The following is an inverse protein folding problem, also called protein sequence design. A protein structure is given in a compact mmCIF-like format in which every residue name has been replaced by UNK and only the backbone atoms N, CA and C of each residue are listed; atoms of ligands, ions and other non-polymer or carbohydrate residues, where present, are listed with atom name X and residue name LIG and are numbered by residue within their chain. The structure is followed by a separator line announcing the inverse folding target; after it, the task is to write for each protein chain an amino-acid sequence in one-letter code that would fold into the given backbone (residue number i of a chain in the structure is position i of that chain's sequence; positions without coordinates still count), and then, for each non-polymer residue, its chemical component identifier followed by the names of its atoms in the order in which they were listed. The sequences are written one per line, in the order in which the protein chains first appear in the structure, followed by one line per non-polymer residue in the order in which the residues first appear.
data_IF_825586371043
#
_entry.id   IF_825586371043
#
_cell.length_a   1.000
_cell.length_b   1.000
_cell.length_c   1.000
_cell.angle_alpha   90.00
_cell.angle_beta   90.00
_cell.angle_gamma   90.00
#
_symmetry.space_group_name_H-M   'P 1'
#
loop_
_entity.id
_entity.type
_entity.pdbx_description
1 polymer ?
#
# COMPACT_ATOMS: atom_id res chain seq x y z
N UNK A 1 -0.92 -18.23 -3.96
CA UNK A 1 -2.43 -17.18 -4.34
C UNK A 1 -2.51 -16.28 -3.47
N UNK A 2 -2.53 -15.70 -2.21
CA UNK A 2 -2.32 -14.43 -1.27
C UNK A 2 -1.66 -13.73 -1.50
N UNK A 3 0.03 -14.09 -1.78
CA UNK A 3 1.19 -13.71 -1.85
C UNK A 3 1.44 -13.11 -3.17
N UNK A 4 0.75 -13.23 -4.27
CA UNK A 4 0.94 -12.75 -5.16
C UNK A 4 0.14 -11.03 -5.49
N UNK A 5 -1.72 -11.42 -5.12
CA UNK A 5 -2.13 -10.23 -4.94
C UNK A 5 -1.27 -9.59 -4.03
N UNK A 6 -0.98 -9.67 -2.79
CA UNK A 6 -0.33 -8.90 -2.11
C UNK A 6 1.05 -7.71 -2.89
N UNK A 7 1.74 -8.65 -3.60
CA UNK A 7 2.96 -8.06 -4.31
C UNK A 7 2.19 -6.98 -5.34
N UNK A 8 1.32 -7.62 -5.85
CA UNK A 8 0.63 -6.78 -7.00
C UNK A 8 0.08 -5.20 -6.04
N UNK A 9 -0.57 -5.73 -4.56
CA UNK A 9 -1.45 -4.45 -4.25
C UNK A 9 0.03 -3.39 -3.73
N UNK A 10 0.83 -4.16 -3.40
CA UNK A 10 1.78 -3.25 -2.63
C UNK A 10 2.74 -1.92 -3.77
N UNK A 11 2.77 -2.74 -4.17
CA UNK A 11 3.64 -2.24 -5.78
C UNK A 11 2.65 -1.19 -6.70
N UNK A 12 1.36 -1.30 -6.47
CA UNK A 12 0.15 -0.40 -7.28
C UNK A 12 0.13 0.75 -6.18
N UNK A 13 0.32 0.47 -4.66
CA UNK A 13 0.35 1.74 -4.15
C UNK A 13 1.05 1.77 -3.38
N UNK A 14 2.56 1.76 -3.90
CA UNK A 14 3.99 2.27 -3.39
C UNK A 14 4.04 3.40 -4.75
N UNK A 15 3.20 2.83 -5.90
CA UNK A 15 3.38 4.07 -7.38
C UNK A 15 2.70 5.15 -7.06
N UNK A 16 1.19 4.73 -6.56
CA UNK A 16 0.31 6.05 -6.36
C UNK A 16 0.79 6.99 -5.32
N UNK A 17 1.40 6.56 -4.13
CA UNK A 17 1.78 7.28 -2.96
C UNK A 17 3.42 8.25 -3.93
N UNK A 18 4.26 7.43 -4.50
CA UNK A 18 5.12 7.97 -4.51
C UNK A 18 4.63 9.18 -5.86
N UNK A 19 3.79 8.64 -6.70
CA UNK A 19 3.38 9.72 -7.63
C UNK A 19 2.61 11.32 -6.98
N UNK A 20 1.89 10.53 -5.66
CA UNK A 20 1.51 11.85 -4.60
C UNK A 20 2.20 12.62 -3.83
N UNK A 21 3.51 11.99 -3.60
CA UNK A 21 4.76 13.04 -3.05
C UNK A 21 5.30 13.82 -4.52
N UNK A 22 5.67 13.47 -5.30
CA UNK A 22 5.96 13.50 -6.55
C UNK A 22 5.19 14.92 -7.13
N UNK A 23 4.09 15.21 -6.61
CA UNK A 23 3.48 16.51 -7.06
C UNK A 23 3.78 17.52 -5.86
N UNK A 24 4.01 16.91 -5.04
CA UNK A 24 4.19 17.80 -3.80
C UNK A 24 5.91 18.64 -4.27
N UNK A 25 6.42 18.32 -5.02
CA UNK A 25 7.82 18.59 -5.16
C UNK A 25 8.87 18.11 -3.91
N UNK A 26 8.54 17.11 -3.35
CA UNK A 26 9.46 16.50 -2.82
C UNK A 26 10.72 15.61 -2.98
N UNK A 27 11.76 16.07 -2.51
CA UNK A 27 12.84 15.05 -2.73
C UNK A 27 12.85 13.74 -2.97
N UNK A 28 13.61 12.73 -3.40
CA UNK A 28 13.56 11.33 -3.82
C UNK A 28 13.40 10.85 -2.34
N UNK A 29 13.85 10.96 -1.22
CA UNK A 29 13.89 10.38 -0.35
C UNK A 29 12.85 10.44 0.41
N UNK A 30 12.07 11.36 0.05
CA UNK A 30 10.87 11.94 0.81
C UNK A 30 9.89 11.09 -0.16
N UNK A 31 9.71 10.90 -1.37
CA UNK A 31 9.21 10.20 -2.44
C UNK A 31 8.95 8.79 -2.00
N UNK A 32 10.44 8.05 -1.67
CA UNK A 32 10.73 6.71 -1.09
C UNK A 32 9.99 6.55 0.09
N UNK A 33 9.89 7.18 0.99
CA UNK A 33 9.56 7.54 2.30
C UNK A 33 8.14 7.32 2.16
N UNK A 34 7.11 8.15 1.61
CA UNK A 34 5.78 7.93 1.62
C UNK A 34 5.32 6.89 0.47
N UNK A 35 6.29 6.49 -0.25
CA UNK A 35 5.70 5.09 -1.45
C UNK A 35 6.03 4.00 -0.56
N UNK A 36 6.81 3.96 0.57
CA UNK A 36 6.72 3.02 1.57
C UNK A 36 5.65 3.01 2.67
N UNK A 37 5.83 4.02 2.82
CA UNK A 37 4.60 4.20 4.17
C UNK A 37 3.24 3.97 3.72
N UNK A 38 2.76 4.18 2.40
CA UNK A 38 1.78 3.75 1.67
C UNK A 38 1.34 2.64 1.17
N UNK A 39 2.48 1.87 0.74
CA UNK A 39 2.22 0.28 0.20
C UNK A 39 2.42 -0.55 1.69
N UNK A 40 3.22 -0.58 2.82
CA UNK A 40 3.42 -1.15 3.72
C UNK A 40 2.45 -0.59 5.16
N UNK A 41 2.04 0.54 5.29
CA UNK A 41 1.34 0.92 6.39
C UNK A 41 0.46 0.47 6.20
N UNK A 42 -0.84 0.53 4.89
CA UNK A 42 -1.85 -0.65 5.87
C UNK A 42 -2.00 -2.01 6.18
N UNK A 43 -0.98 -3.00 5.22
CA UNK A 43 -0.58 -4.02 6.10
C UNK A 43 -0.01 -4.34 7.38
N UNK A 44 0.83 -3.14 8.02
CA UNK A 44 1.42 -2.76 9.05
C UNK A 44 0.66 -2.14 9.99
N UNK A 45 -0.86 -1.87 9.87
CA UNK A 45 -1.74 -1.53 10.84
C UNK A 45 -3.08 -2.46 10.52
N UNK A 46 -3.14 -3.25 9.78
CA UNK A 46 -3.92 -4.66 9.88
C UNK A 46 -3.40 -5.58 10.49
N UNK A 47 -1.85 -5.73 10.55
CA UNK A 47 -1.21 -6.68 11.49
C UNK A 47 -1.39 -6.57 12.97
N UNK A 48 -0.88 -4.97 13.07
CA UNK A 48 -1.21 -4.83 14.53
C UNK A 48 -2.29 -4.73 14.91
N UNK A 49 -3.52 -4.27 14.68
CA UNK A 49 -5.18 -4.57 14.85
C UNK A 49 -5.45 -6.18 14.92
N UNK A 50 -4.95 -6.92 14.18
CA UNK A 50 -4.94 -8.35 14.40
C UNK A 50 -3.83 -8.90 15.48
N UNK A 51 -3.40 -8.18 16.16
CA UNK A 51 -2.76 -8.88 16.82
C UNK A 51 -1.17 -10.04 16.62
N UNK A 52 -1.23 -9.44 15.00
CA UNK A 52 -0.61 -10.59 14.43
C UNK A 52 0.78 -10.47 14.50
N UNK A 53 1.26 -10.70 15.33
CA UNK A 53 3.01 -10.43 15.52
C UNK A 53 3.76 -12.10 14.88
N UNK A 54 4.55 -11.97 13.72
CA UNK A 54 5.77 -10.91 13.32
C UNK A 54 4.80 -10.58 11.85
N UNK A 55 5.61 -8.82 11.78
CA UNK A 55 5.36 -8.52 10.94
C UNK A 55 5.95 -8.56 9.78
N UNK A 56 4.91 -8.74 8.54
CA UNK A 56 4.92 -9.79 7.14
C UNK A 56 7.00 -8.82 6.39
N UNK A 57 6.60 -7.58 6.70
CA UNK A 57 7.61 -6.93 5.92
C UNK A 57 9.29 -6.92 7.09
N UNK A 58 8.86 -7.11 8.40
CA UNK A 58 10.08 -7.55 9.17
C UNK A 58 10.50 -9.31 8.90
N UNK A 59 9.69 -10.15 8.36
CA UNK A 59 10.05 -11.19 8.10
C UNK A 59 10.59 -11.16 6.64
N UNK A 60 10.43 -10.34 5.62
CA UNK A 60 10.81 -10.62 4.29
C UNK A 60 11.23 -9.07 4.09
N UNK A 61 12.43 -8.69 4.24
CA UNK A 61 12.97 -7.42 3.87
C UNK A 61 13.14 -7.14 2.37
N UNK A 62 13.01 -8.20 1.35
CA UNK A 62 12.93 -7.86 -0.08
C UNK A 62 11.15 -6.99 -0.18
N UNK A 63 10.25 -6.91 0.59
CA UNK A 63 9.28 -6.31 0.37
C UNK A 63 9.79 -5.10 0.13
N UNK A 64 10.30 -4.19 1.08
CA UNK A 64 10.66 -2.89 0.82
C UNK A 64 11.83 -2.16 0.03
N UNK A 65 12.40 -3.66 -0.54
CA UNK A 65 13.19 -3.17 -1.69
C UNK A 65 12.12 -2.86 -3.04
N UNK A 66 11.01 -3.66 -3.29
CA UNK A 66 10.28 -4.18 -4.16
C UNK A 66 9.22 -2.50 -4.15
N UNK A 67 8.84 -1.85 -2.88
CA UNK A 67 8.17 -0.69 -3.40
C UNK A 67 9.07 0.34 -2.96
N UNK A 68 10.39 0.49 -2.57
CA UNK A 68 11.20 1.74 -2.87
C UNK A 68 11.98 1.81 -4.02
N UNK A 69 11.97 0.71 -4.85
CA UNK A 69 12.37 0.56 -6.61
C UNK A 69 10.78 0.80 -6.86
N UNK A 70 9.80 0.62 -6.56
CA UNK A 70 8.66 0.51 -7.62
C UNK A 70 8.38 2.07 -7.70
N UNK A 71 8.35 2.78 -6.47
CA UNK A 71 8.45 4.54 -6.06
C UNK A 71 9.74 5.01 -6.77
N UNK A 72 10.33 4.90 -6.69
CA UNK A 72 11.73 5.17 -7.42
C UNK A 72 11.14 5.14 -9.27
N UNK A 73 11.17 4.21 -9.67
CA UNK A 73 10.73 4.33 -10.76
C UNK A 73 9.36 4.86 -11.64
N UNK A 74 8.69 4.92 -10.86
CA UNK A 74 7.57 5.81 -10.89
C UNK A 74 7.42 7.20 -11.18
N UNK A 75 8.68 7.36 -9.87
CA UNK A 75 8.78 9.41 -10.30
C UNK A 75 9.77 9.52 -11.12
N UNK A 76 10.63 8.32 -12.08
CA UNK A 76 10.93 9.16 -13.31
C UNK A 76 9.87 9.12 -13.99
N UNK A 77 9.10 8.01 -14.11
CA UNK A 77 8.83 8.05 -15.26
C UNK A 77 7.06 8.68 -15.19
N UNK A 78 7.06 9.26 -14.32
CA UNK A 78 5.68 10.37 -13.63
C UNK A 78 6.17 11.99 -14.06
N UNK A 79 7.52 12.26 -14.40
CA UNK A 79 8.27 13.66 -14.30
C UNK A 79 7.88 13.70 -15.62
N UNK A 80 8.12 12.17 -16.51
CA UNK A 80 7.95 12.51 -18.22
C UNK A 80 6.04 12.66 -18.38
N UNK A 81 5.74 11.96 -17.54
CA UNK A 81 4.25 11.53 -17.66
C UNK A 81 3.24 12.59 -16.95
N UNK A 82 2.74 13.83 -17.44
CA UNK A 82 1.47 14.73 -16.66
C UNK A 82 0.06 14.32 -16.68
N UNK A 83 0.50 13.21 -17.63
CA UNK A 83 -1.26 12.37 -17.57
C UNK A 83 -1.93 11.50 -16.71
N UNK A 84 -1.27 10.75 -15.84
CA UNK A 84 -1.15 9.10 -15.69
C UNK A 84 -2.42 9.40 -14.34
N UNK A 85 -2.51 10.56 -13.93
CA UNK A 85 -3.44 10.54 -12.93
C UNK A 85 -4.59 9.85 -12.78
N UNK A 86 -5.32 9.69 -13.77
CA UNK A 86 -6.18 8.51 -13.72
C UNK A 86 -6.11 7.37 -14.28
N UNK A 87 -4.96 6.73 -14.33
CA UNK A 87 -4.48 5.66 -14.60
C UNK A 87 -4.61 5.34 -12.86
N UNK A 88 -3.88 5.80 -11.95
CA UNK A 88 -3.12 5.70 -10.61
C UNK A 88 -4.48 5.51 -10.04
N UNK A 89 -5.72 6.62 -9.73
CA UNK A 89 -6.41 6.43 -9.10
C UNK A 89 -7.31 5.42 -9.59
N UNK A 90 -7.36 4.35 -10.42
CA UNK A 90 -7.61 2.92 -11.05
C UNK A 90 -6.87 2.30 -10.25
N UNK A 91 -5.58 2.10 -10.42
CA UNK A 91 -4.83 1.27 -9.47
C UNK A 91 -4.88 1.41 -8.08
N UNK A 92 -4.64 2.35 -7.50
CA UNK A 92 -4.89 2.45 -6.16
C UNK A 92 -6.05 1.90 -5.56
N UNK A 93 -7.50 2.18 -6.37
CA UNK A 93 -8.91 1.50 -6.09
C UNK A 93 -8.41 0.09 -5.72
N UNK A 94 -7.66 -0.84 -7.39
CA UNK A 94 -7.50 -2.10 -7.48
C UNK A 94 -6.77 -2.09 -6.38
N UNK A 95 -5.53 -1.76 -5.44
CA UNK A 95 -4.91 -2.01 -4.43
C UNK A 95 -5.72 -1.40 -3.07
N UNK A 96 -6.58 -1.22 -2.54
CA UNK A 96 -7.76 -1.13 -1.72
C UNK A 96 -8.36 -2.43 -1.50
N UNK A 97 -9.01 -2.97 -2.89
CA UNK A 97 -10.19 -3.47 -3.10
C UNK A 97 -8.96 -5.13 -2.56
N UNK A 98 -7.46 -5.29 -3.20
CA UNK A 98 -6.86 -6.57 -3.02
C UNK A 98 -6.74 -6.40 -1.38
N UNK A 99 -6.04 -5.34 -0.93
CA UNK A 99 -6.51 -5.33 0.73
C UNK A 99 -6.87 -5.83 1.42
N UNK A 100 -8.39 -5.50 0.94
CA UNK A 100 -9.93 -6.06 1.24
C UNK A 100 -10.09 -7.42 1.50
N UNK A 101 -9.89 -7.97 0.78
CA UNK A 101 -9.62 -9.15 0.24
C UNK A 101 -8.87 -10.38 1.13
N UNK A 102 -7.13 -9.87 0.99
CA UNK A 102 -6.63 -10.74 1.85
C UNK A 102 -6.84 -10.33 3.38
N UNK A 103 -7.41 -9.04 3.83
CA UNK A 103 -7.60 -8.47 5.11
C UNK A 103 -8.76 -9.80 5.62
N UNK A 104 -10.00 -9.51 4.77
CA UNK A 104 -11.26 -10.54 4.87
C UNK A 104 -10.54 -11.74 5.21
N UNK A 105 -9.64 -12.34 4.62
CA UNK A 105 -9.77 -13.82 4.49
C UNK A 105 -8.31 -14.24 5.79
N UNK A 106 -7.66 -12.91 6.29
CA UNK A 106 -7.01 -13.43 7.51
C UNK A 106 -7.19 -13.30 8.65
N UNK A 107 -8.94 -12.12 8.55
CA UNK A 107 -9.47 -12.00 9.66
C UNK A 107 -10.69 -13.58 9.73
N UNK A 108 -10.93 -14.09 8.86
CA UNK A 108 -12.09 -14.99 8.83
C UNK A 108 -10.70 -16.43 9.53
N UNK A 109 -9.76 -16.50 9.46
CA UNK A 109 -9.00 -17.85 9.89
C UNK A 109 -8.34 -17.50 10.98
N UNK A 110 -8.98 -15.58 11.88
CA UNK A 110 -8.30 -16.09 12.93
C UNK A 110 -9.51 -15.83 14.09
N UNK A 111 -10.80 -16.35 13.69
CA UNK A 111 -12.26 -16.80 14.17
C UNK A 111 -12.44 -14.71 14.42
N UNK A 112 -12.55 -13.62 14.25
CA UNK A 112 -12.60 -12.57 14.42
C UNK A 112 -13.92 -12.00 14.29
N UNK A 113 -15.07 -11.32 14.83
CA UNK A 113 -15.88 -10.44 14.46
C UNK A 113 -15.50 -9.57 13.40
N UNK A 114 -16.81 -9.54 12.32
CA UNK A 114 -16.88 -8.75 11.46
C UNK A 114 -16.60 -7.20 11.11
N UNK A 115 -16.90 -6.25 12.60
CA UNK A 115 -16.98 -4.91 12.56
C UNK A 115 -15.14 -4.68 12.73
N UNK A 116 -14.38 -5.46 13.09
CA UNK A 116 -13.06 -5.45 12.89
C UNK A 116 -12.21 -4.92 11.75
N UNK A 117 -12.67 -5.64 10.75
CA UNK A 117 -12.34 -5.66 9.43
C UNK A 117 -12.80 -4.17 8.87
N UNK A 118 -14.20 -4.18 9.20
CA UNK A 118 -14.72 -2.24 8.76
C UNK A 118 -14.12 -1.58 9.29
N UNK A 119 -13.88 -1.26 10.36
CA UNK A 119 -12.73 -0.42 10.83
C UNK A 119 -11.73 -0.55 10.78
N UNK A 120 -10.79 -1.08 9.97
CA UNK A 120 -9.39 -1.28 9.60
C UNK A 120 -9.53 -0.38 7.91
N UNK A 121 -9.97 -0.86 7.36
CA UNK A 121 -10.18 -0.08 6.20
C UNK A 121 -10.98 1.11 6.13
N UNK A 122 -11.99 1.32 6.86
CA UNK A 122 -12.33 2.85 6.93
C UNK A 122 -10.81 3.90 7.44
N UNK A 123 -10.00 3.48 7.78
CA UNK A 123 -8.46 4.50 8.04
C UNK A 123 -7.74 4.35 6.71
N UNK A 124 -7.75 3.36 6.11
CA UNK A 124 -7.42 3.30 5.35
C UNK A 124 -7.42 4.19 3.82
N UNK A 125 -8.59 4.76 3.34
CA UNK A 125 -9.44 5.60 2.75
C UNK A 125 -9.26 6.84 3.39
N UNK A 126 -9.13 7.19 4.77
CA UNK A 126 -7.99 8.22 5.52
C UNK A 126 -7.05 8.62 5.31
N UNK A 127 -5.88 7.56 5.11
CA UNK A 127 -4.72 7.97 5.10
C UNK A 127 -4.30 8.22 3.56
N UNK A 128 -4.80 7.98 2.42
CA UNK A 128 -4.65 8.13 1.39
C UNK A 128 -4.79 9.78 0.84
N UNK A 129 -5.90 9.92 1.51
CA UNK A 129 -6.73 11.93 1.49
C UNK A 129 -5.99 12.88 2.26
N UNK A 130 -4.85 12.54 3.01
CA UNK A 130 -3.89 13.67 3.46
C UNK A 130 -2.69 13.85 2.42
#
# INVERSE_FOLDING_TARGET
MLISIYLIAITAEAMSGALAAGRRNMDMFGVALIAFVTALGGGTVRDMLLGNYPINWTQHPGYIYITVSAGLFTMVIARYMRRLHQLFLVLDSLGLIAFTIIGCEVALKLDYEIPVVTVAYCKIAHVHFL
#
